data_IF_781325315500
#
_entry.id   IF_781325315500
#
_cell.length_a   1.000
_cell.length_b   1.000
_cell.length_c   1.000
_cell.angle_alpha   90.00
_cell.angle_beta   90.00
_cell.angle_gamma   90.00
#
_symmetry.space_group_name_H-M   'P 1'
#
loop_
_entity.id
_entity.type
_entity.pdbx_description
1 polymer ?
#
# COMPACT_ATOMS: atom_id res chain seq x y z
N UNK A 1 1.61 -28.27 -3.78
CA UNK A 1 1.80 -26.79 -3.96
C UNK A 1 1.16 -25.73 -2.92
N UNK A 2 1.91 -25.31 -2.28
CA UNK A 2 1.25 -24.17 -1.11
C UNK A 2 1.26 -22.85 -1.86
N UNK A 3 0.18 -22.29 -1.17
CA UNK A 3 -0.45 -20.78 -1.70
C UNK A 3 -0.99 -20.23 -0.35
N UNK A 4 -0.69 -19.05 -0.85
CA UNK A 4 -0.95 -17.86 1.07
C UNK A 4 -1.95 -17.59 0.39
N UNK A 5 -3.26 -17.71 -0.89
CA UNK A 5 -4.26 -17.25 -1.22
C UNK A 5 -4.80 -18.73 -1.93
N UNK A 6 -6.15 -18.56 -2.22
CA UNK A 6 -7.14 -19.29 -2.78
C UNK A 6 -6.65 -18.88 -4.51
N UNK A 7 -6.60 -20.44 -4.98
CA UNK A 7 -5.97 -20.43 -6.52
C UNK A 7 -7.55 -19.79 -7.28
N UNK A 8 -6.83 -18.25 -8.48
CA UNK A 8 -8.46 -17.78 -9.09
C UNK A 8 -8.54 -18.80 -10.12
N UNK A 9 -10.16 -18.72 -10.55
CA UNK A 9 -10.94 -19.60 -11.46
C UNK A 9 -11.73 -18.24 -12.36
N UNK A 10 -10.62 -17.25 -12.81
CA UNK A 10 -11.91 -16.48 -13.41
C UNK A 10 -10.08 -16.01 -14.05
N UNK A 11 -10.49 -15.75 -15.25
CA UNK A 11 -9.82 -14.81 -16.80
C UNK A 11 -9.45 -13.07 -16.10
N UNK A 12 -8.49 -12.88 -15.74
CA UNK A 12 -8.20 -11.53 -15.82
C UNK A 12 -7.15 -11.16 -17.07
N UNK A 13 -6.09 -10.56 -16.41
CA UNK A 13 -4.55 -10.07 -17.22
C UNK A 13 -4.17 -11.55 -17.93
N UNK A 14 -4.36 -12.56 -16.67
CA UNK A 14 -3.76 -13.98 -17.15
C UNK A 14 -4.85 -15.23 -16.89
N UNK A 15 -4.57 -16.11 -17.43
CA UNK A 15 -5.66 -17.19 -17.15
C UNK A 15 -5.37 -17.65 -15.78
N UNK A 16 -6.67 -18.68 -15.74
CA UNK A 16 -6.27 -18.56 -13.87
C UNK A 16 -5.84 -19.49 -13.65
N UNK A 17 -5.21 -19.55 -11.99
CA UNK A 17 -3.89 -20.31 -11.52
C UNK A 17 -4.64 -21.87 -11.17
N UNK A 18 -6.14 -22.03 -11.25
CA UNK A 18 -6.52 -23.25 -11.20
C UNK A 18 -6.02 -24.07 -12.53
N UNK A 19 -6.55 -23.55 -13.90
CA UNK A 19 -6.11 -24.23 -15.08
C UNK A 19 -4.26 -24.78 -14.71
N UNK A 20 -3.64 -23.97 -14.55
CA UNK A 20 -2.54 -24.49 -14.56
C UNK A 20 -1.76 -25.63 -13.84
N UNK A 21 -2.97 -25.52 -12.54
CA UNK A 21 -2.74 -26.56 -11.48
C UNK A 21 -2.97 -27.61 -11.79
N UNK A 22 -4.13 -27.52 -12.55
CA UNK A 22 -4.78 -28.81 -13.11
C UNK A 22 -3.68 -29.48 -14.20
N UNK A 23 -3.37 -28.54 -14.89
CA UNK A 23 -2.48 -29.06 -16.39
C UNK A 23 -1.25 -29.68 -15.73
N UNK A 24 -0.73 -29.05 -14.56
CA UNK A 24 0.63 -29.69 -14.26
C UNK A 24 0.07 -30.82 -13.50
N UNK A 25 -1.07 -31.23 -13.17
CA UNK A 25 -0.91 -32.89 -12.40
C UNK A 25 -0.37 -32.97 -10.96
N UNK A 26 -0.81 -31.29 -10.38
CA UNK A 26 -0.54 -31.31 -9.14
C UNK A 26 -1.04 -31.99 -8.00
N UNK A 27 -0.87 -33.17 -7.49
CA UNK A 27 -1.51 -33.98 -6.63
C UNK A 27 -2.28 -32.96 -5.29
N UNK A 28 -1.79 -32.09 -4.49
CA UNK A 28 -2.37 -31.75 -3.29
C UNK A 28 -1.48 -30.42 -3.36
N UNK A 29 -2.56 -29.21 -2.89
CA UNK A 29 -2.74 -28.30 -2.86
C UNK A 29 -3.06 -27.63 -1.27
N UNK A 30 -2.04 -27.33 -0.96
CA UNK A 30 -2.53 -26.06 0.23
C UNK A 30 -2.71 -24.83 0.41
N UNK A 31 -3.79 -24.38 1.11
CA UNK A 31 -4.21 -22.88 0.76
C UNK A 31 -4.19 -22.29 1.96
N UNK A 32 -3.51 -21.06 2.74
CA UNK A 32 -3.42 -20.35 3.55
C UNK A 32 -4.97 -19.30 3.58
N UNK A 33 -5.03 -18.61 2.88
CA UNK A 33 -6.49 -18.15 3.22
C UNK A 33 -7.21 -18.37 2.36
N UNK A 34 -8.64 -18.18 2.18
CA UNK A 34 -9.44 -18.38 1.27
C UNK A 34 -10.00 -17.18 0.40
N UNK A 35 -10.08 -16.48 -0.82
CA UNK A 35 -10.28 -15.12 -1.35
C UNK A 35 -11.86 -14.70 -0.83
N UNK A 36 -11.61 -13.34 -0.31
CA UNK A 36 -13.21 -12.83 -0.10
C UNK A 36 -13.66 -12.27 -1.17
N UNK A 37 -12.83 -12.31 -2.26
CA UNK A 37 -13.14 -12.10 -3.61
C UNK A 37 -14.87 -12.86 -4.28
N UNK A 38 -15.76 -12.27 -4.21
CA UNK A 38 -17.21 -12.94 -4.95
C UNK A 38 -16.58 -13.92 -6.17
N UNK A 39 -16.18 -13.41 -6.73
CA UNK A 39 -15.72 -14.17 -8.24
C UNK A 39 -14.80 -15.47 -8.12
N UNK A 40 -14.26 -15.33 -6.96
CA UNK A 40 -13.29 -16.90 -6.47
C UNK A 40 -14.16 -17.54 -5.18
N UNK A 41 -13.70 -16.96 -3.97
CA UNK A 41 -14.75 -17.28 -2.99
C UNK A 41 -15.54 -18.98 -2.67
N UNK A 42 -13.88 -19.97 -2.77
CA UNK A 42 -14.25 -21.63 -2.24
C UNK A 42 -14.53 -21.90 -4.01
N UNK A 43 -14.94 -21.55 -5.39
CA UNK A 43 -14.75 -21.97 -6.54
C UNK A 43 -13.56 -22.00 -7.13
N UNK A 44 -12.35 -21.82 -6.52
CA UNK A 44 -11.27 -22.10 -7.02
C UNK A 44 -10.63 -23.57 -6.33
N UNK A 45 -10.95 -23.35 -5.54
CA UNK A 45 -10.74 -24.73 -4.30
C UNK A 45 -11.72 -26.01 -4.82
N UNK A 46 -13.18 -25.53 -5.23
CA UNK A 46 -14.27 -26.51 -5.71
C UNK A 46 -13.32 -26.75 -7.59
N UNK A 47 -13.42 -26.49 -8.47
CA UNK A 47 -12.54 -26.58 -9.40
C UNK A 47 -11.66 -27.48 -9.36
N UNK A 48 -10.37 -27.61 -8.16
CA UNK A 48 -9.43 -28.54 -7.94
C UNK A 48 -9.76 -29.58 -7.34
N UNK A 49 -10.80 -29.62 -6.71
CA UNK A 49 -11.43 -31.29 -5.90
C UNK A 49 -12.39 -31.61 -7.10
N UNK A 50 -13.42 -31.12 -7.87
CA UNK A 50 -13.48 -31.82 -9.20
C UNK A 50 -12.40 -32.63 -10.15
N UNK A 51 -11.42 -32.14 -9.99
CA UNK A 51 -10.26 -32.12 -11.09
C UNK A 51 -9.50 -33.60 -10.19
N UNK A 52 -10.14 -34.38 -9.38
CA UNK A 52 -9.30 -34.72 -8.23
C UNK A 52 -7.60 -34.72 -7.64
N UNK A 53 -8.05 -33.38 -7.36
CA UNK A 53 -6.70 -32.90 -6.86
C UNK A 53 -7.02 -32.35 -5.09
N UNK A 54 -6.36 -32.77 -4.16
CA UNK A 54 -6.87 -32.95 -2.78
C UNK A 54 -6.51 -31.40 -2.27
N UNK A 55 -7.34 -30.49 -1.52
CA UNK A 55 -6.97 -29.17 -1.40
C UNK A 55 -6.88 -29.27 0.44
N UNK A 56 -6.35 -28.53 0.90
CA UNK A 56 -6.50 -28.57 2.56
C UNK A 56 -6.37 -26.99 2.76
N UNK A 57 -7.27 -26.32 3.16
CA UNK A 57 -7.40 -25.02 3.51
C UNK A 57 -7.00 -24.80 5.03
N UNK A 58 -6.74 -23.55 5.35
CA UNK A 58 -6.32 -22.87 6.42
C UNK A 58 -5.40 -23.06 7.31
N UNK A 59 -3.88 -23.59 6.27
CA UNK A 59 -2.63 -23.38 6.40
C UNK A 59 -1.85 -22.47 6.83
N UNK A 60 -1.69 -21.86 8.02
CA UNK A 60 -0.63 -20.78 8.07
C UNK A 60 -1.61 -19.69 8.32
N UNK A 61 -2.73 -19.60 8.38
CA UNK A 61 -4.15 -18.63 7.94
C UNK A 61 -3.60 -17.50 8.24
N UNK A 62 -3.62 -17.05 9.89
CA UNK A 62 -3.20 -15.68 10.07
C UNK A 62 -2.03 -15.32 9.54
N UNK A 63 -1.09 -15.84 9.34
CA UNK A 63 -0.06 -15.60 8.64
C UNK A 63 0.19 -14.99 7.16
N UNK A 64 -0.89 -16.01 6.30
CA UNK A 64 -1.56 -15.65 5.19
C UNK A 64 -2.28 -14.50 5.09
N UNK A 65 -3.24 -14.18 6.08
CA UNK A 65 -4.25 -13.33 6.41
C UNK A 65 -3.16 -11.84 6.23
N UNK A 66 -2.59 -11.77 7.20
CA UNK A 66 -1.43 -10.62 7.53
C UNK A 66 -0.74 -9.87 6.56
N UNK A 67 -0.03 -11.11 5.61
CA UNK A 67 0.76 -11.61 4.21
C UNK A 67 -0.59 -10.27 3.12
N UNK A 68 -1.55 -10.75 2.96
CA UNK A 68 -2.85 -10.35 2.14
C UNK A 68 -3.73 -9.23 2.61
N UNK A 69 -3.37 -8.80 4.07
CA UNK A 69 -4.29 -7.43 4.56
C UNK A 69 -4.63 -6.71 3.60
N UNK A 70 -3.86 -5.88 2.86
CA UNK A 70 -4.02 -4.71 1.92
C UNK A 70 -5.17 -4.83 1.22
N UNK A 71 -4.85 -6.45 0.21
CA UNK A 71 -5.80 -7.14 -0.59
C UNK A 71 -7.11 -7.07 -0.34
N UNK A 72 -7.09 -7.79 1.16
CA UNK A 72 -8.49 -8.28 1.69
C UNK A 72 -9.26 -6.97 2.04
N UNK A 73 -8.66 -5.90 2.29
CA UNK A 73 -9.03 -4.74 3.10
C UNK A 73 -9.80 -3.99 1.60
N UNK A 74 -8.94 -3.84 0.47
CA UNK A 74 -9.88 -3.31 -1.05
C UNK A 74 -10.49 -3.93 -1.23
N UNK A 75 -10.04 -5.58 -1.91
CA UNK A 75 -11.68 -6.20 -2.52
C UNK A 75 -12.70 -6.31 -1.53
N UNK A 76 -13.04 -6.21 -0.08
CA UNK A 76 -14.00 -6.32 0.57
C UNK A 76 -14.57 -4.68 0.73
N UNK A 77 -13.87 -3.48 1.14
CA UNK A 77 -14.27 -2.78 1.22
C UNK A 77 -14.18 -1.46 -0.08
N UNK A 78 -13.66 -1.72 -0.88
CA UNK A 78 -13.24 -0.42 -2.14
C UNK A 78 -12.84 0.36 -1.52
N UNK A 79 -11.57 0.75 -0.69
CA UNK A 79 -11.18 1.49 -0.34
C UNK A 79 -10.26 1.72 -0.11
N UNK A 80 -9.18 2.71 -0.28
CA UNK A 80 -7.79 2.40 0.63
C UNK A 80 -7.02 1.70 1.62
N UNK A 81 -6.59 1.15 1.66
CA UNK A 81 -5.77 0.69 3.12
C UNK A 81 -4.78 1.61 3.38
N UNK A 82 -5.32 2.57 4.46
CA UNK A 82 -4.76 3.70 5.06
C UNK A 82 -3.99 3.10 6.14
N UNK A 83 -2.40 3.42 6.47
CA UNK A 83 -1.88 2.95 7.65
C UNK A 83 -1.49 5.32 8.18
N UNK A 84 -1.94 5.19 9.15
CA UNK A 84 -1.55 6.60 9.84
C UNK A 84 0.17 6.27 10.50
N UNK A 85 0.74 7.06 10.02
CA UNK A 85 2.58 7.47 10.69
C UNK A 85 2.69 8.28 11.27
N UNK A 86 3.16 8.80 12.67
CA UNK A 86 3.76 9.93 13.33
C UNK A 86 4.67 9.47 13.85
N UNK A 87 5.13 10.29 14.32
CA UNK A 87 6.60 10.57 15.38
C UNK A 87 6.36 11.60 16.55
N UNK A 88 6.17 10.98 17.79
CA UNK A 88 5.67 12.03 18.75
C UNK A 88 6.90 11.35 20.21
N UNK A 89 6.59 12.01 21.02
CA UNK A 89 7.10 12.36 22.53
C UNK A 89 6.36 11.16 22.66
N UNK A 90 6.79 11.05 23.90
CA UNK A 90 5.66 9.67 24.68
C UNK A 90 4.46 10.65 25.93
N UNK A 91 4.91 12.09 25.66
CA UNK A 91 3.43 12.88 26.02
C UNK A 91 3.05 13.39 24.66
N UNK A 92 2.78 12.80 23.87
CA UNK A 92 2.02 13.16 22.27
C UNK A 92 2.40 14.29 21.78
N UNK A 93 3.66 14.68 22.03
CA UNK A 93 3.94 16.10 21.38
C UNK A 93 4.63 15.54 20.28
N UNK A 94 4.56 16.45 18.94
CA UNK A 94 5.16 15.98 17.55
C UNK A 94 6.12 17.34 17.17
N UNK A 95 6.68 18.02 18.10
CA UNK A 95 7.18 19.06 17.82
C UNK A 95 7.50 20.03 18.94
N UNK A 96 9.06 20.60 19.43
CA UNK A 96 9.45 21.57 20.09
C UNK A 96 7.99 22.91 20.09
N UNK A 97 8.20 23.57 21.08
CA UNK A 97 7.46 25.32 20.87
C UNK A 97 8.05 25.99 19.42
N UNK A 98 9.20 25.66 19.33
CA UNK A 98 10.01 26.18 18.01
C UNK A 98 9.84 26.51 16.93
N UNK A 99 9.29 24.71 16.87
CA UNK A 99 8.85 24.19 15.86
C UNK A 99 10.13 23.12 15.51
N UNK A 100 10.79 22.77 16.16
CA UNK A 100 12.16 21.99 15.75
C UNK A 100 11.37 20.42 16.31
N UNK A 101 11.65 19.15 15.42
CA UNK A 101 11.41 18.31 15.09
C UNK A 101 11.97 17.24 15.11
N UNK A 102 13.46 16.98 14.67
CA UNK A 102 14.49 16.38 14.66
C UNK A 102 15.74 15.99 15.71
N UNK A 103 15.37 15.45 16.18
CA UNK A 103 14.61 13.88 15.54
C UNK A 103 14.08 13.10 17.11
N UNK A 104 13.06 13.17 17.42
CA UNK A 104 12.21 12.69 17.70
C UNK A 104 11.93 11.22 17.88
N UNK A 105 12.25 10.63 16.79
CA UNK A 105 12.48 8.80 16.81
C UNK A 105 13.94 8.37 16.31
N UNK A 106 14.53 7.37 16.45
CA UNK A 106 15.43 7.14 16.38
C UNK A 106 15.85 6.05 15.31
N UNK A 107 17.13 5.82 14.44
CA UNK A 107 17.53 5.71 13.23
C UNK A 107 16.73 4.10 13.05
N UNK A 108 16.05 3.18 13.88
CA UNK A 108 15.15 2.30 13.48
C UNK A 108 14.18 2.94 12.72
N UNK A 109 13.70 3.20 14.09
CA UNK A 109 12.09 3.90 13.52
C UNK A 109 12.13 4.66 12.14
N UNK A 110 13.31 5.42 11.86
CA UNK A 110 13.46 5.73 10.32
C UNK A 110 13.71 4.88 9.71
N UNK A 111 14.30 4.25 9.57
CA UNK A 111 14.53 2.87 8.71
C UNK A 111 13.47 2.37 8.39
N UNK A 112 12.49 2.09 9.28
CA UNK A 112 10.87 1.40 9.25
C UNK A 112 10.17 2.24 8.40
N UNK A 113 10.23 3.66 8.45
CA UNK A 113 9.52 4.63 7.54
C UNK A 113 10.03 4.38 6.14
N UNK A 114 11.16 3.94 5.57
CA UNK A 114 11.80 4.11 4.22
C UNK A 114 11.11 2.57 3.79
N UNK A 115 11.64 1.38 4.56
CA UNK A 115 10.71 0.48 4.25
C UNK A 115 9.18 0.60 3.81
N UNK A 116 8.22 1.59 4.70
CA UNK A 116 6.79 1.52 4.39
C UNK A 116 6.78 2.58 3.10
N UNK A 117 7.66 3.12 2.85
CA UNK A 117 8.02 4.13 1.45
C UNK A 117 7.63 3.34 0.24
N UNK A 118 8.31 2.06 0.20
CA UNK A 118 8.98 1.00 -0.38
C UNK A 118 7.44 0.28 -0.59
N UNK A 119 6.95 0.08 0.91
CA UNK A 119 5.89 -1.02 0.66
C UNK A 119 4.87 -0.65 0.01
N UNK A 120 4.23 0.87 0.46
CA UNK A 120 3.37 1.33 -0.10
C UNK A 120 3.12 2.36 -1.00
N UNK A 121 2.07 2.26 -1.95
CA UNK A 121 2.03 2.75 -3.09
C UNK A 121 1.90 4.57 -3.36
N UNK A 122 1.32 5.17 -2.08
CA UNK A 122 1.10 6.65 -2.13
C UNK A 122 1.66 6.73 -0.42
N UNK A 123 1.96 8.28 -0.42
CA UNK A 123 2.66 8.82 0.95
C UNK A 123 1.53 10.18 1.09
N UNK A 124 0.56 10.47 1.86
CA UNK A 124 -0.09 11.39 1.97
C UNK A 124 0.68 12.87 3.16
N UNK A 125 0.48 13.68 2.78
CA UNK A 125 0.69 15.02 4.06
C UNK A 125 0.16 16.23 3.53
N UNK A 126 -0.17 16.79 4.78
CA UNK A 126 -0.60 18.27 4.42
C UNK A 126 0.05 18.82 4.37
N UNK A 127 -0.15 20.07 3.40
CA UNK A 127 0.69 21.44 2.96
C UNK A 127 1.65 21.99 4.60
N UNK A 128 1.09 21.95 5.44
CA UNK A 128 1.94 22.57 6.33
C UNK A 128 3.39 21.55 6.36
N UNK A 129 3.20 20.27 5.85
CA UNK A 129 4.59 19.64 6.29
C UNK A 129 5.25 20.11 5.06
N UNK A 130 4.64 20.72 3.89
CA UNK A 130 5.74 20.93 3.07
C UNK A 130 6.31 22.66 3.20
N UNK A 131 5.72 22.77 3.78
CA UNK A 131 5.82 24.27 4.09
C UNK A 131 7.13 24.43 5.39
N UNK A 132 6.49 23.76 6.13
CA UNK A 132 7.94 23.39 7.39
C UNK A 132 9.10 22.86 7.30
N UNK A 133 9.08 21.29 6.42
CA UNK A 133 10.06 20.59 6.30
C UNK A 133 10.83 20.55 4.67
N UNK A 134 9.78 21.36 4.13
CA UNK A 134 10.19 20.85 2.33
C UNK A 134 11.22 19.51 2.06
N UNK A 135 10.08 18.62 2.03
CA UNK A 135 10.84 17.13 2.09
C UNK A 135 10.65 16.81 0.34
N UNK A 136 11.25 15.57 0.49
CA UNK A 136 11.63 14.94 -0.50
C UNK A 136 10.04 13.77 -0.84
N UNK A 137 9.80 13.26 0.14
CA UNK A 137 8.95 12.08 0.61
C UNK A 137 9.27 11.03 -0.24
N UNK A 138 10.31 10.43 -0.65
CA UNK A 138 11.05 9.57 -1.92
C UNK A 138 11.34 8.73 -0.50
N UNK A 139 12.03 7.61 -1.75
CA UNK A 139 12.11 6.06 -0.84
C UNK A 139 13.59 6.48 -1.24
N UNK A 140 14.60 6.08 -0.14
CA UNK A 140 15.80 6.72 -0.07
C UNK A 140 16.69 5.16 0.10
N UNK A 141 16.16 3.83 0.33
CA UNK A 141 16.56 2.54 0.65
C UNK A 141 16.82 1.70 -1.06
N UNK A 142 16.08 2.29 -1.80
CA UNK A 142 15.30 1.81 -2.93
C UNK A 142 15.72 2.42 -4.27
N UNK A 143 16.18 2.62 -5.34
CA UNK A 143 15.79 3.61 -6.67
C UNK A 143 14.88 2.63 -6.96
N UNK A 144 14.14 4.16 -8.06
CA UNK A 144 12.84 3.55 -8.94
C UNK A 144 12.08 3.12 -8.23
N UNK A 145 11.39 3.32 -6.69
CA UNK A 145 10.43 2.21 -6.12
C UNK A 145 9.56 3.90 -5.21
N UNK A 146 9.54 4.92 -5.65
CA UNK A 146 8.93 6.09 -5.10
C UNK A 146 7.61 6.03 -4.74
N UNK A 147 7.23 6.16 -3.70
CA UNK A 147 5.58 6.21 -3.57
C UNK A 147 4.64 7.64 -4.34
N UNK A 148 3.59 7.39 -4.65
CA UNK A 148 2.78 8.69 -5.03
C UNK A 148 2.94 9.64 -4.35
N UNK A 149 3.04 10.59 -4.39
CA UNK A 149 2.90 11.50 -3.34
C UNK A 149 1.89 12.20 -3.94
N UNK A 150 1.10 12.60 -2.47
CA UNK A 150 -0.04 13.47 -2.44
C UNK A 150 0.04 14.37 -1.30
N UNK A 151 -0.23 15.57 -1.25
CA UNK A 151 -0.20 16.50 -0.66
C UNK A 151 -1.87 17.26 -0.65
N UNK A 152 -1.82 17.16 0.34
CA UNK A 152 -3.42 17.71 1.02
C UNK A 152 -3.64 19.46 1.08
N UNK A 153 -3.73 20.16 -0.19
CA UNK A 153 -3.82 22.02 -0.11
C UNK A 153 -4.70 22.43 -0.53
N UNK A 154 -5.85 22.64 0.51
CA UNK A 154 -7.22 23.03 0.35
C UNK A 154 -6.77 24.65 -0.82
N UNK A 155 -5.71 25.27 -0.38
CA UNK A 155 -5.95 26.93 -1.10
C UNK A 155 -4.51 26.75 -2.08
N UNK A 156 -3.85 25.69 -2.28
CA UNK A 156 -2.99 25.62 -3.16
C UNK A 156 -1.72 26.87 -2.81
N UNK A 157 -1.19 26.62 -2.02
CA UNK A 157 -0.06 27.43 -0.29
C UNK A 157 0.93 26.73 -0.89
N UNK A 158 1.45 25.82 -2.22
CA UNK A 158 2.30 24.88 -2.03
C UNK A 158 3.79 25.88 -3.08
N UNK A 159 4.81 26.24 -2.78
CA UNK A 159 5.56 26.97 -3.28
C UNK A 159 6.21 26.69 -4.60
N UNK A 160 6.45 26.97 -5.27
CA UNK A 160 6.90 26.72 -6.76
C UNK A 160 8.13 25.81 -6.87
N UNK A 161 8.90 26.66 -5.55
CA UNK A 161 10.31 25.99 -5.80
C UNK A 161 10.33 24.99 -4.90
N UNK A 162 9.63 24.24 -4.05
CA UNK A 162 9.56 23.09 -3.20
C UNK A 162 10.48 22.04 -3.98
N UNK A 163 11.03 21.46 -3.00
CA UNK A 163 11.18 19.71 -3.81
C UNK A 163 10.09 18.90 -4.36
N UNK A 164 9.14 18.90 -3.38
CA UNK A 164 7.94 18.33 -4.23
C UNK A 164 7.52 18.60 -6.11
N UNK A 165 7.52 19.74 -6.17
CA UNK A 165 6.94 20.75 -6.88
C UNK A 165 8.31 20.28 -7.91
N UNK A 166 9.49 21.11 -7.73
CA UNK A 166 11.40 20.86 -8.56
C UNK A 166 11.14 19.48 -8.62
N UNK A 167 10.54 18.54 -8.19
CA UNK A 167 10.90 17.45 -8.47
C UNK A 167 9.57 16.31 -9.38
N UNK A 168 8.38 16.82 -9.31
CA UNK A 168 7.53 16.24 -9.52
C UNK A 168 7.04 15.44 -11.20
N UNK A 169 8.31 15.87 -12.11
CA UNK A 169 8.42 14.97 -13.38
C UNK A 169 9.12 13.43 -13.18
N UNK A 170 9.85 13.88 -12.27
CA UNK A 170 10.67 12.23 -11.91
C UNK A 170 9.43 11.35 -10.78
N UNK A 171 9.08 11.64 -9.86
CA UNK A 171 8.39 11.23 -9.15
C UNK A 171 6.70 11.76 -8.91
N UNK A 172 5.90 10.86 -8.93
CA UNK A 172 4.12 11.39 -9.43
C UNK A 172 4.04 11.61 -8.35
N UNK A 173 3.39 13.19 -8.40
CA UNK A 173 2.77 13.82 -7.41
C UNK A 173 1.78 14.53 -7.89
N UNK A 174 0.32 14.16 -6.58
CA UNK A 174 -1.14 14.58 -6.35
C UNK A 174 -1.27 15.89 -5.87
N UNK A 175 -1.48 16.93 -6.10
CA UNK A 175 -1.87 18.37 -5.08
C UNK A 175 -3.11 18.08 -4.53
N UNK A 176 -3.96 17.75 -3.97
CA UNK A 176 -5.58 17.85 -3.78
C UNK A 176 -6.10 19.26 -3.37
N UNK A 177 -6.45 20.11 -3.84
CA UNK A 177 -7.17 21.68 -3.50
C UNK A 177 -8.62 21.41 -3.66
N UNK A 178 -9.16 22.38 -2.99
CA UNK A 178 -10.90 22.73 -3.33
C UNK A 178 -11.10 23.48 -4.54
N UNK A 179 -12.13 23.61 -4.44
CA UNK A 179 -12.89 24.52 -5.93
C UNK A 179 -12.27 26.00 -5.58
N UNK A 180 -12.01 26.25 -4.53
CA UNK A 180 -11.87 27.75 -3.50
C UNK A 180 -10.34 28.23 -3.81
N UNK A 181 -9.39 27.19 -4.15
CA UNK A 181 -8.19 27.55 -4.50
C UNK A 181 -8.40 28.51 -5.66
N UNK A 182 -7.10 29.24 -5.41
CA UNK A 182 -6.78 30.42 -6.24
C UNK A 182 -6.66 29.23 -8.05
N UNK A 183 -6.89 29.94 -9.16
CA UNK A 183 -7.46 28.90 -10.43
C UNK A 183 -6.25 29.37 -10.90
N UNK A 184 -5.49 30.98 -10.84
CA UNK A 184 -4.18 30.93 -11.73
C UNK A 184 -2.81 29.99 -11.30
N UNK A 185 -2.90 29.05 -9.89
CA UNK A 185 -2.01 28.52 -9.60
C UNK A 185 -2.58 26.61 -10.04
N UNK A 186 -3.69 26.83 -10.48
CA UNK A 186 -4.54 25.42 -11.15
C UNK A 186 -3.66 24.75 -12.22
#
# INVERSE_FOLDING_TARGET
LYVTLEPCCHYGKTPPCTEIIIEKNIKKVYVGSMDPNKLVAGKGVKILEENGIEVECGVLKDECDKLNEVFFHYITNKTPYVVMKYAMTMDGKIACENGDSKWVTGEKARETVQNMRKKYMGIMVGINTVLEDNPMLNCRIEENVDPIRIICDSNLRIPFESNIVNTANKIQTIVVCTNEADTDKQ
#
